data_IF_370769620080
#
_entry.id   IF_370769620080
#
_cell.length_a   1.000
_cell.length_b   1.000
_cell.length_c   1.000
_cell.angle_alpha   90.00
_cell.angle_beta   90.00
_cell.angle_gamma   90.00
#
_symmetry.space_group_name_H-M   'P 1'
#
loop_
_entity.id
_entity.type
_entity.pdbx_description
1 polymer ?
#
# COMPACT_ATOMS: atom_id res chain seq x y z
N UNK A 1 11.04 8.85 75.44
CA UNK A 1 10.44 8.65 74.97
C UNK A 1 10.29 8.58 73.92
N UNK A 2 10.22 8.34 73.44
CA UNK A 2 9.88 8.91 72.29
C UNK A 2 10.23 8.72 71.22
N UNK A 3 10.28 8.68 70.60
CA UNK A 3 10.09 8.50 69.72
C UNK A 3 9.95 8.47 68.88
N UNK A 4 10.12 8.70 68.26
CA UNK A 4 8.77 8.93 67.11
C UNK A 4 9.32 8.70 66.22
N UNK A 5 9.43 8.95 65.67
CA UNK A 5 9.87 8.39 63.85
C UNK A 5 9.36 8.45 62.94
N UNK A 6 9.02 8.61 62.58
CA UNK A 6 8.74 9.12 61.44
C UNK A 6 9.02 8.51 60.24
N UNK A 7 9.00 8.29 59.74
CA UNK A 7 8.63 7.34 58.96
C UNK A 7 8.87 8.50 58.00
N UNK A 8 8.82 8.39 57.50
CA UNK A 8 8.89 8.56 56.67
C UNK A 8 8.62 8.47 55.48
N UNK A 9 8.24 8.00 54.57
CA UNK A 9 8.48 7.70 53.64
C UNK A 9 8.54 8.25 52.52
N UNK A 10 8.61 8.24 51.92
CA UNK A 10 8.44 8.07 51.31
C UNK A 10 8.66 8.25 50.07
N UNK A 11 7.68 8.14 49.75
CA UNK A 11 7.21 7.97 48.43
C UNK A 11 7.53 8.13 47.67
N UNK A 12 7.90 7.66 46.67
CA UNK A 12 7.51 7.52 45.34
C UNK A 12 7.30 7.80 44.53
N UNK A 13 7.05 7.84 44.09
CA UNK A 13 7.37 7.78 43.35
C UNK A 13 7.09 7.45 42.24
N UNK A 14 7.37 7.50 41.55
CA UNK A 14 7.20 7.12 40.34
C UNK A 14 7.35 7.68 39.75
N UNK A 15 6.39 7.82 38.88
CA UNK A 15 6.61 7.38 38.09
C UNK A 15 6.28 7.39 37.24
N UNK A 16 6.46 7.10 36.46
CA UNK A 16 6.00 6.84 35.71
C UNK A 16 6.11 6.80 34.65
N UNK A 17 6.28 6.52 33.67
CA UNK A 17 6.67 6.88 33.03
C UNK A 17 5.90 6.73 31.86
N UNK A 18 6.10 6.45 31.44
CA UNK A 18 5.85 6.41 30.52
C UNK A 18 5.15 6.38 29.32
N UNK A 19 5.60 5.71 28.62
CA UNK A 19 5.38 6.30 27.69
C UNK A 19 5.10 6.13 26.74
N UNK A 20 5.13 5.90 26.40
CA UNK A 20 4.76 5.83 25.90
C UNK A 20 4.68 5.67 24.52
N UNK A 21 4.40 5.87 23.92
CA UNK A 21 4.93 5.43 23.30
C UNK A 21 4.11 5.18 22.18
N UNK A 22 4.61 4.89 22.14
CA UNK A 22 4.67 4.76 21.11
C UNK A 22 4.83 4.26 20.32
N UNK A 23 4.29 4.27 19.83
CA UNK A 23 4.65 4.21 19.00
C UNK A 23 4.02 4.08 18.05
N UNK A 24 3.78 3.73 17.77
CA UNK A 24 3.36 3.79 16.52
C UNK A 24 3.71 3.49 15.95
N UNK A 25 3.63 3.20 15.01
CA UNK A 25 3.43 3.58 14.26
C UNK A 25 3.73 2.52 13.86
N UNK A 26 3.33 2.46 13.27
CA UNK A 26 3.74 2.06 12.63
C UNK A 26 3.39 1.94 11.51
N UNK A 27 3.50 2.24 11.16
CA UNK A 27 3.23 1.99 10.41
C UNK A 27 2.96 2.19 9.15
N UNK A 28 2.79 1.68 8.84
CA UNK A 28 2.52 1.94 8.22
C UNK A 28 2.63 1.42 7.25
N UNK A 29 2.04 2.09 6.43
CA UNK A 29 2.93 1.75 5.87
C UNK A 29 1.84 2.05 4.81
N UNK A 30 1.94 2.01 4.64
CA UNK A 30 1.32 1.65 3.72
C UNK A 30 1.68 2.21 2.44
N UNK A 31 0.65 2.36 2.42
CA UNK A 31 0.37 3.37 1.48
C UNK A 31 -0.47 4.39 1.57
N UNK A 32 -0.22 5.20 1.45
CA UNK A 32 -0.66 6.84 1.37
C UNK A 32 -1.61 6.91 0.23
N UNK A 33 -2.04 5.81 -0.72
CA UNK A 33 -2.72 5.84 -1.72
C UNK A 33 -4.10 5.38 -1.68
N UNK A 34 -4.75 6.05 -2.67
CA UNK A 34 -6.16 5.65 -2.76
C UNK A 34 -6.18 5.16 -4.19
N UNK A 35 -6.59 3.33 -3.94
CA UNK A 35 -6.95 2.10 -5.30
C UNK A 35 -8.15 2.29 -5.17
N UNK A 36 -8.77 2.24 -7.12
CA UNK A 36 -9.72 1.87 -7.42
C UNK A 36 -9.27 0.95 -8.12
N UNK A 37 -9.57 -0.07 -8.21
CA UNK A 37 -9.45 -1.11 -9.60
C UNK A 37 -11.02 -1.77 -9.67
N UNK A 38 -11.52 -1.93 -11.22
CA UNK A 38 -12.55 -2.84 -11.31
C UNK A 38 -12.44 -4.04 -11.00
N UNK A 39 -12.92 -4.72 -10.61
CA UNK A 39 -12.68 -6.22 -11.33
C UNK A 39 -13.18 -6.96 -12.18
N UNK A 40 -12.05 -7.30 -12.75
CA UNK A 40 -12.83 -7.95 -14.55
C UNK A 40 -12.67 -9.47 -14.77
N UNK A 41 -13.48 -9.96 -15.39
CA UNK A 41 -13.43 -11.69 -15.81
C UNK A 41 -12.34 -11.67 -16.68
N UNK A 42 -11.66 -12.56 -16.99
CA UNK A 42 -10.91 -13.24 -17.76
C UNK A 42 -10.85 -12.62 -19.28
N UNK A 43 -9.99 -12.52 -19.77
CA UNK A 43 -10.27 -11.71 -21.37
C UNK A 43 -10.87 -10.51 -20.98
N UNK A 44 -11.20 -9.64 -20.72
CA UNK A 44 -11.87 -8.30 -20.81
C UNK A 44 -10.61 -7.43 -19.75
N UNK A 45 -10.64 -6.15 -20.42
CA UNK A 45 -9.50 -5.31 -20.26
C UNK A 45 -10.18 -4.43 -19.04
N UNK A 46 -9.43 -4.13 -18.22
CA UNK A 46 -10.35 -3.14 -17.26
C UNK A 46 -8.91 -2.06 -16.92
N UNK A 47 -9.47 -0.59 -15.91
CA UNK A 47 -9.29 0.13 -15.58
C UNK A 47 -8.81 0.35 -14.32
N UNK A 48 -8.20 0.75 -13.58
CA UNK A 48 -7.66 1.15 -12.25
C UNK A 48 -6.99 2.68 -12.07
N UNK A 49 -7.46 3.43 -10.89
CA UNK A 49 -7.03 4.57 -10.68
C UNK A 49 -6.77 4.65 -9.64
N UNK A 50 -4.77 5.37 -9.17
CA UNK A 50 -4.98 5.64 -7.82
C UNK A 50 -4.50 7.38 -7.85
N UNK A 51 -4.40 7.18 -6.37
CA UNK A 51 -4.24 8.69 -5.62
C UNK A 51 -3.02 8.78 -5.01
N UNK A 52 -1.83 9.17 -5.49
CA UNK A 52 -0.98 9.50 -3.81
C UNK A 52 -0.07 10.87 -4.67
N UNK A 53 0.95 11.53 -3.29
CA UNK A 53 1.98 12.08 -3.70
C UNK A 53 3.13 11.92 -3.90
N UNK A 54 3.64 12.77 -4.59
CA UNK A 54 5.06 12.69 -5.35
C UNK A 54 6.17 12.44 -4.20
N UNK A 55 6.75 11.48 -4.93
CA UNK A 55 7.60 10.49 -4.20
C UNK A 55 7.34 9.28 -3.30
N UNK A 56 5.95 8.95 -3.36
CA UNK A 56 4.79 8.47 -2.15
C UNK A 56 5.21 6.85 -3.39
N UNK A 57 4.33 6.11 -2.32
CA UNK A 57 4.16 4.45 -2.68
C UNK A 57 3.19 3.81 -2.69
N UNK A 58 2.78 3.18 -3.48
CA UNK A 58 1.48 2.60 -3.90
C UNK A 58 1.21 1.69 -3.87
N UNK A 59 1.06 0.40 -3.32
CA UNK A 59 0.37 -0.92 -2.94
C UNK A 59 -0.93 -1.36 -4.54
N UNK A 60 -0.96 -1.90 -5.67
CA UNK A 60 -1.68 -1.88 -6.55
C UNK A 60 -2.16 -3.43 -6.36
N UNK A 61 -3.08 -3.90 -6.45
CA UNK A 61 -3.87 -5.08 -5.98
C UNK A 61 -4.68 -4.87 -7.33
N UNK A 62 -4.23 -6.20 -8.03
CA UNK A 62 -5.06 -6.74 -9.05
C UNK A 62 -6.16 -7.70 -8.77
N UNK A 63 -7.02 -7.22 -9.08
CA UNK A 63 -8.35 -8.36 -8.53
C UNK A 63 -9.07 -8.80 -9.82
N UNK A 64 -9.06 -10.31 -10.09
CA UNK A 64 -9.60 -10.84 -10.76
C UNK A 64 -10.59 -11.73 -10.54
N UNK A 65 -11.42 -12.23 -11.39
CA UNK A 65 -12.55 -13.67 -10.55
C UNK A 65 -11.87 -14.76 -11.04
N UNK A 66 -11.35 -15.43 -9.76
CA UNK A 66 -10.74 -16.55 -10.12
C UNK A 66 -8.89 -16.66 -9.74
N UNK A 67 -7.97 -17.52 -9.98
CA UNK A 67 -6.90 -17.29 -10.41
C UNK A 67 -6.22 -17.14 -11.00
N UNK A 68 -5.43 -15.93 -10.35
CA UNK A 68 -4.65 -15.32 -11.49
C UNK A 68 -3.04 -16.16 -11.59
N UNK A 69 -2.74 -16.85 -12.43
CA UNK A 69 -1.27 -18.04 -12.86
C UNK A 69 -0.26 -16.97 -12.89
N UNK A 70 -0.15 -15.91 -13.46
CA UNK A 70 0.81 -14.78 -14.05
C UNK A 70 0.61 -13.61 -14.32
N UNK A 71 1.70 -12.38 -14.23
CA UNK A 71 1.58 -11.46 -14.94
C UNK A 71 2.48 -10.39 -14.89
N UNK A 72 2.14 -9.75 -15.96
CA UNK A 72 3.82 -9.12 -16.07
C UNK A 72 3.63 -7.90 -16.21
N UNK A 73 4.37 -6.45 -16.20
CA UNK A 73 4.12 -5.28 -16.88
C UNK A 73 4.15 -4.98 -17.92
N UNK A 74 3.28 -4.52 -18.93
CA UNK A 74 3.25 -4.80 -20.16
C UNK A 74 3.05 -2.88 -20.41
N UNK A 75 2.74 -1.91 -19.65
CA UNK A 75 3.42 -0.97 -20.04
C UNK A 75 4.11 0.00 -18.68
N UNK A 76 5.32 0.23 -19.15
CA UNK A 76 6.27 1.05 -17.72
C UNK A 76 5.54 2.24 -17.57
N UNK A 77 5.80 2.98 -16.08
CA UNK A 77 5.09 4.37 -16.10
C UNK A 77 5.90 4.90 -16.45
N UNK A 78 6.44 6.58 -16.99
CA UNK A 78 7.15 6.90 -17.58
C UNK A 78 7.74 8.16 -15.91
N UNK A 79 6.81 8.71 -15.28
CA UNK A 79 7.16 9.08 -13.85
C UNK A 79 7.23 8.51 -13.18
N UNK A 80 7.45 7.32 -13.13
CA UNK A 80 8.03 6.61 -11.73
C UNK A 80 8.30 5.60 -11.84
N UNK A 81 8.17 4.72 -10.83
CA UNK A 81 8.60 2.94 -11.21
C UNK A 81 7.83 1.96 -10.76
N UNK A 82 7.51 1.01 -11.25
CA UNK A 82 6.61 0.02 -10.90
C UNK A 82 7.46 -1.51 -10.66
N UNK A 83 6.96 -2.20 -9.78
CA UNK A 83 8.08 -3.51 -9.23
C UNK A 83 6.25 -4.17 -8.75
N UNK A 84 7.00 -5.77 -9.53
CA UNK A 84 5.71 -6.83 -8.91
C UNK A 84 6.69 -7.31 -8.03
N UNK A 85 5.44 -7.17 -6.62
CA UNK A 85 5.72 -7.93 -5.66
C UNK A 85 5.56 -9.28 -5.37
N UNK A 86 4.26 -9.85 -6.19
CA UNK A 86 3.70 -10.80 -6.35
C UNK A 86 3.00 -10.66 -7.39
N UNK A 87 2.38 -12.12 -7.83
CA UNK A 87 1.12 -12.71 -8.99
C UNK A 87 -0.13 -11.39 -8.99
N UNK A 88 0.48 -11.18 -7.84
CA UNK A 88 -1.48 -9.88 -7.90
C UNK A 88 -1.05 -9.03 -7.32
N UNK A 89 0.29 -8.60 -6.65
CA UNK A 89 0.38 -6.97 -6.27
C UNK A 89 1.30 -6.19 -7.06
N UNK A 90 1.49 -5.09 -7.08
CA UNK A 90 2.45 -4.38 -7.29
C UNK A 90 2.56 -3.32 -6.69
N UNK A 91 3.93 -2.62 -6.81
CA UNK A 91 4.24 -1.37 -5.88
C UNK A 91 4.32 -0.64 -7.27
N UNK A 92 3.84 0.79 -6.92
CA UNK A 92 4.48 1.97 -7.80
C UNK A 92 4.47 3.28 -7.13
N UNK A 93 5.83 3.61 -7.21
CA UNK A 93 6.61 4.92 -6.54
C UNK A 93 6.89 5.97 -7.51
N UNK A 94 5.83 6.83 -6.92
CA UNK A 94 6.10 8.15 -7.76
C UNK A 94 7.23 8.93 -8.07
N UNK A 95 7.88 9.57 -9.05
CA UNK A 95 8.97 10.24 -8.74
C UNK A 95 9.11 11.62 -7.95
N UNK A 96 9.71 11.68 -7.30
CA UNK A 96 10.23 12.83 -6.37
C UNK A 96 9.99 14.18 -6.99
N UNK A 97 8.84 14.99 -6.64
CA UNK A 97 8.57 16.16 -7.39
C UNK A 97 8.49 15.91 -8.66
N UNK A 98 7.63 15.21 -8.88
CA UNK A 98 6.41 15.10 -9.94
C UNK A 98 5.37 15.38 -9.81
N UNK A 99 4.37 16.23 -10.36
CA UNK A 99 2.47 16.43 -10.13
C UNK A 99 2.61 16.41 -11.39
N UNK A 100 1.67 15.38 -11.03
CA UNK A 100 0.92 15.43 -12.94
C UNK A 100 -0.06 13.56 -12.56
N UNK A 101 0.26 13.64 -14.21
CA UNK A 101 -0.70 12.22 -14.47
C UNK A 101 0.71 11.29 -14.63
N UNK A 102 0.26 9.82 -14.39
CA UNK A 102 1.23 8.94 -15.10
C UNK A 102 0.64 7.21 -15.31
N UNK A 103 0.91 6.64 -16.35
CA UNK A 103 -0.29 5.81 -16.92
C UNK A 103 1.01 4.14 -16.78
N UNK A 104 0.43 3.45 -16.71
CA UNK A 104 0.82 2.03 -16.53
C UNK A 104 -0.17 0.94 -16.60
N UNK A 105 0.46 0.00 -17.41
CA UNK A 105 -0.16 -1.45 -17.60
C UNK A 105 0.14 -2.49 -17.50
N UNK A 106 -0.77 -3.62 -16.91
CA UNK A 106 -0.44 -5.04 -16.07
C UNK A 106 -1.41 -5.94 -17.37
N UNK A 107 -0.28 -6.58 -17.46
CA UNK A 107 -0.49 -8.10 -18.17
C UNK A 107 -0.91 -9.30 -17.25
N UNK A 108 -2.40 -9.66 -17.34
CA UNK A 108 -2.31 -10.70 -16.11
C UNK A 108 -2.49 -12.30 -16.67
N UNK A 109 -2.65 -12.94 -16.56
CA UNK A 109 -3.28 -14.31 -17.45
C UNK A 109 -3.80 -15.37 -16.04
N UNK A 110 -4.90 -15.43 -16.23
CA UNK A 110 -5.37 -16.69 -15.72
C UNK A 110 -6.74 -17.18 -16.10
N UNK A 111 -7.58 -18.24 -15.11
CA UNK A 111 -8.94 -18.56 -15.35
C UNK A 111 -9.51 -18.82 -14.09
N UNK A 112 -11.28 -18.23 -14.20
CA UNK A 112 -12.27 -18.03 -13.36
C UNK A 112 -13.44 -18.91 -13.80
N UNK A 113 -14.45 -18.80 -13.10
CA UNK A 113 -15.67 -19.81 -12.93
C UNK A 113 -16.17 -19.61 -14.22
N UNK A 114 -15.71 -18.35 -14.96
CA UNK A 114 -16.71 -18.18 -16.46
C UNK A 114 -15.59 -18.06 -17.07
N UNK A 115 -14.68 -17.72 -17.44
CA UNK A 115 -13.80 -17.23 -18.27
C UNK A 115 -11.98 -17.55 -18.32
N UNK A 116 -11.43 -17.99 -19.11
CA UNK A 116 -10.18 -17.72 -18.89
C UNK A 116 -9.01 -17.33 -20.19
N UNK A 117 -8.10 -16.84 -19.48
CA UNK A 117 -7.25 -16.02 -20.77
C UNK A 117 -6.71 -14.75 -20.30
N UNK A 118 -6.71 -13.91 -21.04
CA UNK A 118 -5.18 -12.96 -20.58
C UNK A 118 -6.05 -11.42 -20.57
N UNK A 119 -5.64 -10.70 -19.60
CA UNK A 119 -6.41 -8.76 -19.57
C UNK A 119 -5.63 -8.38 -19.03
N UNK A 120 -5.44 -7.22 -19.84
CA UNK A 120 -4.91 -5.86 -19.54
C UNK A 120 -5.41 -4.71 -18.51
N UNK A 121 -4.58 -4.64 -17.65
CA UNK A 121 -4.96 -3.96 -16.33
C UNK A 121 -4.51 -2.64 -16.78
N UNK A 122 -4.85 -1.08 -17.38
CA UNK A 122 -4.77 -0.01 -17.01
C UNK A 122 -4.94 0.66 -16.15
N UNK A 123 -3.64 0.94 -15.81
CA UNK A 123 -3.51 1.97 -14.22
C UNK A 123 -3.26 3.93 -14.60
N UNK A 124 -4.09 4.46 -14.32
CA UNK A 124 -4.43 5.46 -14.45
C UNK A 124 -3.50 6.60 -13.23
N UNK A 125 -2.66 6.79 -12.50
CA UNK A 125 -1.93 7.59 -11.79
C UNK A 125 -1.94 8.78 -11.92
N UNK A 126 -2.53 9.48 -10.42
CA UNK A 126 -2.65 11.21 -10.18
C UNK A 126 -1.82 11.66 -9.20
N UNK A 127 -0.81 12.47 -9.36
CA UNK A 127 0.49 12.70 -8.24
C UNK A 127 0.23 14.10 -7.80
N UNK A 128 0.25 14.11 -6.72
CA UNK A 128 0.07 15.57 -5.92
C UNK A 128 1.22 15.82 -5.14
#
# INVERSE_FOLDING_TARGET
MHRTFAVTVAALAFVVGTPSLMSVCLARAASDCSVSVTLADWGENSTGYIDLTSGGTCLVPIRMLGTMTNSDISEKPVHGKLKRLDTSTFEYKAKARYRGSDTFAIKATGQGPTASGTSVITVHATIK
#
